data_IF_161110368022
#
_entry.id   IF_161110368022
#
_cell.length_a   1.000
_cell.length_b   1.000
_cell.length_c   1.000
_cell.angle_alpha   90.00
_cell.angle_beta   90.00
_cell.angle_gamma   90.00
#
_symmetry.space_group_name_H-M   'P 1'
#
loop_
_entity.id
_entity.type
_entity.pdbx_description
1 polymer ?
#
# COMPACT_ATOMS: atom_id res chain seq x y z
N UNK A 1 -1.48 10.48 5.56
CA UNK A 1 -2.75 11.01 4.52
C UNK A 1 -3.55 9.49 4.59
N UNK A 2 -4.82 9.78 3.33
CA UNK A 2 -5.33 8.21 3.39
C UNK A 2 -4.85 7.89 2.22
N UNK A 3 -4.54 6.65 1.61
CA UNK A 3 -5.05 6.21 0.27
C UNK A 3 -5.95 6.73 -0.92
N UNK A 4 -5.83 7.15 -2.00
CA UNK A 4 -6.49 7.62 -2.47
C UNK A 4 -6.95 6.47 -3.93
N UNK A 5 -5.62 5.64 -4.37
CA UNK A 5 -6.08 4.56 -5.10
C UNK A 5 -5.48 3.45 -4.66
N UNK A 6 -5.99 1.74 -5.49
CA UNK A 6 -4.84 0.63 -4.90
C UNK A 6 -4.33 -0.05 -6.08
N UNK A 7 -3.42 -0.77 -5.51
CA UNK A 7 -3.34 -1.62 -6.45
C UNK A 7 -3.80 -3.04 -6.20
N UNK A 8 -4.90 -3.39 -7.10
CA UNK A 8 -5.30 -4.67 -6.14
C UNK A 8 -5.23 -6.26 -6.72
N UNK A 9 -4.20 -6.67 -7.76
CA UNK A 9 -3.57 -8.00 -7.77
C UNK A 9 -3.62 -7.90 -9.53
N UNK A 10 -3.87 -8.82 -10.34
CA UNK A 10 -4.07 -9.98 -9.49
C UNK A 10 -2.51 -10.73 -9.15
N UNK A 11 -2.27 -11.48 -8.85
CA UNK A 11 -0.95 -11.98 -8.38
C UNK A 11 -0.29 -12.94 -9.73
N UNK A 12 0.91 -12.62 -9.86
CA UNK A 12 2.02 -12.95 -11.41
C UNK A 12 1.41 -11.66 -12.31
N UNK A 13 0.39 -10.93 -12.04
CA UNK A 13 0.46 -9.98 -13.38
C UNK A 13 1.13 -8.46 -13.13
N UNK A 14 2.16 -8.23 -12.69
CA UNK A 14 3.00 -7.46 -12.59
C UNK A 14 3.05 -6.43 -11.75
N UNK A 15 2.43 -6.63 -10.50
CA UNK A 15 1.91 -5.76 -9.29
C UNK A 15 3.43 -4.91 -9.04
N UNK A 16 3.98 -6.11 -9.19
CA UNK A 16 5.42 -5.61 -8.44
C UNK A 16 6.38 -4.54 -9.49
N UNK A 17 6.00 -4.65 -10.28
CA UNK A 17 7.07 -3.50 -11.35
C UNK A 17 6.41 -2.71 -11.23
N UNK A 18 4.69 -2.14 -12.06
CA UNK A 18 4.02 -1.31 -11.24
C UNK A 18 4.13 -0.73 -10.09
N UNK A 19 4.25 -1.23 -9.16
CA UNK A 19 4.64 -0.59 -7.85
C UNK A 19 5.81 0.62 -7.60
N UNK A 20 6.94 -0.60 -8.49
CA UNK A 20 8.16 -0.40 -8.58
C UNK A 20 8.30 1.64 -9.31
N UNK A 21 7.73 1.32 -10.56
CA UNK A 21 7.61 2.37 -11.51
C UNK A 21 6.69 3.16 -10.79
N UNK A 22 5.58 3.31 -10.12
CA UNK A 22 4.48 4.28 -9.91
C UNK A 22 5.93 5.25 -7.92
N UNK A 23 6.61 4.54 -7.67
CA UNK A 23 7.41 4.61 -6.33
C UNK A 23 8.17 5.72 -6.63
N UNK A 24 8.67 5.61 -8.19
CA UNK A 24 9.72 6.71 -8.60
C UNK A 24 8.99 8.06 -9.41
N UNK A 25 8.09 7.76 -9.13
CA UNK A 25 7.04 9.17 -9.93
C UNK A 25 7.05 10.12 -8.55
N UNK A 26 7.23 11.68 -8.53
CA UNK A 26 7.69 12.53 -7.63
C UNK A 26 6.36 13.13 -7.31
N UNK A 27 5.11 12.77 -8.07
CA UNK A 27 3.99 13.09 -7.24
C UNK A 27 3.10 11.67 -6.72
N UNK A 28 3.66 10.67 -6.44
CA UNK A 28 2.88 9.08 -6.18
C UNK A 28 3.65 8.96 -4.59
N UNK A 29 3.25 8.41 -4.27
CA UNK A 29 3.69 8.07 -2.70
C UNK A 29 3.18 6.67 -3.09
N UNK A 30 3.82 5.58 -2.93
CA UNK A 30 3.09 4.18 -2.34
C UNK A 30 3.56 4.07 -1.14
N UNK A 31 2.73 2.92 -0.40
CA UNK A 31 3.15 2.62 1.04
C UNK A 31 4.15 2.09 1.07
N UNK A 32 4.66 2.39 2.83
CA UNK A 32 6.47 2.12 2.77
C UNK A 32 6.37 0.54 3.05
N UNK A 33 5.24 -0.45 3.22
CA UNK A 33 5.35 -2.01 3.16
C UNK A 33 4.56 -1.96 1.80
N UNK A 34 5.14 -2.79 0.91
CA UNK A 34 4.49 -3.57 -0.45
C UNK A 34 3.17 -4.79 0.70
N UNK A 35 2.24 -4.84 -0.08
CA UNK A 35 1.23 -5.46 0.14
C UNK A 35 0.68 -5.69 1.85
N UNK A 36 0.23 -4.77 2.30
CA UNK A 36 -0.21 -4.53 3.85
C UNK A 36 -1.24 -5.80 3.73
N UNK A 37 -2.15 -6.34 2.89
CA UNK A 37 -3.27 -7.22 3.27
C UNK A 37 -4.25 -6.63 4.18
N UNK A 38 -4.10 -5.56 4.71
CA UNK A 38 -5.23 -4.59 5.87
C UNK A 38 -7.08 -4.90 5.44
N UNK A 39 -7.18 -4.65 3.85
CA UNK A 39 -8.49 -5.33 3.80
C UNK A 39 -8.76 -6.72 2.91
N UNK A 40 -7.90 -7.16 2.82
CA UNK A 40 -7.99 -8.56 2.68
C UNK A 40 -8.45 -9.38 3.56
N UNK A 41 -9.62 -9.68 4.43
CA UNK A 41 -10.19 -10.01 6.09
C UNK A 41 -10.15 -11.67 5.59
N UNK A 42 -10.41 -12.22 4.14
CA UNK A 42 -10.31 -13.70 3.68
C UNK A 42 -9.11 -13.92 3.88
N UNK A 43 -7.99 -13.53 4.03
CA UNK A 43 -6.53 -14.01 3.78
C UNK A 43 -6.20 -12.94 5.29
N UNK A 44 -6.79 -13.57 6.37
CA UNK A 44 -5.80 -13.00 7.53
C UNK A 44 -4.61 -13.38 7.86
N UNK A 45 -4.09 -14.69 7.29
CA UNK A 45 -2.85 -14.96 7.60
C UNK A 45 -1.78 -14.16 6.95
N UNK A 46 -2.16 -13.72 5.74
CA UNK A 46 -1.17 -12.59 4.98
C UNK A 46 -1.07 -11.52 5.64
N UNK A 47 -1.61 -10.52 6.55
CA UNK A 47 -1.93 -9.32 6.93
C UNK A 47 -0.11 -9.16 7.21
N UNK A 48 0.02 -8.20 6.77
CA UNK A 48 1.39 -7.69 6.84
C UNK A 48 1.75 -7.29 8.58
N UNK A 49 2.49 -8.17 9.12
CA UNK A 49 2.49 -7.54 10.95
C UNK A 49 3.01 -6.45 11.02
N UNK A 50 2.30 -5.69 12.17
CA UNK A 50 1.81 -4.74 12.53
C UNK A 50 0.85 -3.53 11.91
N UNK A 51 0.03 -4.70 10.76
CA UNK A 51 -0.93 -3.90 10.34
C UNK A 51 -2.46 -4.52 10.17
N UNK A 52 -2.42 -4.29 11.88
CA UNK A 52 -4.00 -4.95 12.23
C UNK A 52 -5.17 -4.07 12.74
N UNK A 53 -4.96 -2.44 12.55
CA UNK A 53 -6.17 -1.65 12.71
C UNK A 53 -5.84 -0.76 11.58
N UNK A 54 -7.19 0.11 11.70
CA UNK A 54 -7.01 1.11 10.65
C UNK A 54 -5.86 2.43 11.09
N UNK A 55 -5.52 2.84 12.06
CA UNK A 55 -3.90 3.35 11.83
C UNK A 55 -2.53 2.77 12.16
N UNK A 56 -2.77 1.63 12.11
CA UNK A 56 -1.23 0.92 11.39
C UNK A 56 -1.40 1.42 10.10
N UNK A 57 -2.44 0.80 9.77
CA UNK A 57 -2.52 1.03 7.83
C UNK A 57 -2.21 2.14 7.62
N UNK A 58 -2.85 3.30 7.99
CA UNK A 58 -2.37 4.59 8.04
C UNK A 58 -1.38 5.27 7.85
N UNK A 59 -0.18 4.62 9.09
CA UNK A 59 1.07 4.82 9.05
C UNK A 59 1.99 4.71 8.25
N UNK A 60 1.18 3.74 7.00
CA UNK A 60 1.95 3.46 5.51
C UNK A 60 2.29 4.36 4.78
N UNK A 61 1.54 5.43 4.98
CA UNK A 61 1.29 6.72 4.45
C UNK A 61 2.03 7.95 5.27
N UNK A 62 2.78 7.87 5.94
CA UNK A 62 3.29 9.00 7.35
C UNK A 62 3.36 9.97 6.40
N UNK A 63 4.27 9.76 5.64
CA UNK A 63 5.79 10.50 4.61
C UNK A 63 4.96 10.96 3.45
N UNK A 64 3.81 10.42 3.24
CA UNK A 64 3.39 11.18 1.93
C UNK A 64 2.70 12.71 1.97
N UNK A 65 3.56 13.50 1.19
CA UNK A 65 3.26 15.28 1.73
C UNK A 65 1.91 15.44 1.00
N UNK A 66 1.05 16.00 1.19
CA UNK A 66 -0.11 16.62 0.77
C UNK A 66 0.03 16.91 -0.57
N UNK A 67 -0.68 16.76 -1.25
CA UNK A 67 -0.82 17.62 -2.61
C UNK A 67 -0.41 19.15 -2.88
N UNK A 68 0.53 19.51 -3.26
CA UNK A 68 1.01 21.03 -3.50
C UNK A 68 -0.10 21.03 -4.57
#
# INVERSE_FOLDING_TARGET
MKPNFFIIGAPKAGTTALYTYLSEHPHVYMSMMKEPHFFATDFSNHRARGCSTLDDYLKLFADAKPEG
#
